data_IF_935899695298
#
_entry.id   IF_935899695298
#
_cell.length_a   1.000
_cell.length_b   1.000
_cell.length_c   1.000
_cell.angle_alpha   90.00
_cell.angle_beta   90.00
_cell.angle_gamma   90.00
#
_symmetry.space_group_name_H-M   'P 1'
#
loop_
_entity.id
_entity.type
_entity.pdbx_description
1 polymer ?
#
# COMPACT_ATOMS: atom_id res chain seq x y z
N UNK A 1 -6.12 -5.52 26.60
CA UNK A 1 -6.82 -4.87 25.64
C UNK A 1 -5.39 -4.97 24.32
N UNK A 2 -6.06 -5.60 23.03
CA UNK A 2 -5.10 -6.64 22.32
C UNK A 2 -5.67 -6.03 21.01
N UNK A 3 -4.46 -6.26 19.95
CA UNK A 3 -4.43 -6.00 18.59
C UNK A 3 -4.78 -7.33 17.48
N UNK A 4 -5.64 -6.93 16.84
CA UNK A 4 -5.40 -8.17 15.80
C UNK A 4 -5.47 -7.43 14.00
N UNK A 5 -4.28 -7.59 13.49
CA UNK A 5 -3.99 -6.99 12.14
C UNK A 5 -4.19 -7.99 11.08
N UNK A 6 -5.22 -7.91 10.16
CA UNK A 6 -5.89 -8.51 8.77
C UNK A 6 -4.43 -8.66 7.75
N UNK A 7 -3.63 -9.48 7.58
CA UNK A 7 -2.81 -9.22 6.65
C UNK A 7 -2.51 -10.15 5.59
N UNK A 8 -3.50 -11.09 5.42
CA UNK A 8 -4.34 -12.26 4.64
C UNK A 8 -4.20 -12.25 3.02
N UNK A 9 -4.54 -10.96 2.56
CA UNK A 9 -4.71 -10.71 1.02
C UNK A 9 -4.03 -10.67 0.63
N UNK A 10 -4.39 -11.27 -1.18
CA UNK A 10 -3.18 -11.43 -2.07
C UNK A 10 -2.85 -9.95 -2.91
N UNK A 11 -3.42 -9.02 -2.83
CA UNK A 11 -3.13 -7.37 -2.87
C UNK A 11 -3.01 -7.48 -4.21
N UNK A 12 -3.55 -8.32 -5.57
CA UNK A 12 -3.89 -8.23 -6.93
C UNK A 12 -4.00 -7.22 -7.22
N UNK A 13 -4.67 -5.95 -6.99
CA UNK A 13 -5.09 -4.55 -7.49
C UNK A 13 -3.66 -4.41 -7.40
N UNK A 14 -2.31 -4.86 -6.93
CA UNK A 14 -0.85 -3.82 -6.46
C UNK A 14 -0.36 -4.22 -7.53
N UNK A 15 -0.34 -5.71 -7.91
CA UNK A 15 0.64 -6.31 -8.82
C UNK A 15 1.04 -5.21 -9.73
N UNK A 16 2.42 -4.90 -10.13
CA UNK A 16 3.58 -6.11 -9.91
C UNK A 16 4.05 -6.05 -8.35
N UNK A 17 3.78 -4.86 -7.89
CA UNK A 17 4.70 -4.23 -6.48
C UNK A 17 4.50 -5.49 -5.16
N UNK A 18 3.62 -6.42 -5.64
CA UNK A 18 3.01 -7.46 -4.82
C UNK A 18 3.68 -8.68 -5.03
N UNK A 19 3.76 -8.96 -5.84
CA UNK A 19 4.12 -10.71 -6.83
C UNK A 19 5.26 -11.63 -5.81
N UNK A 20 6.51 -10.76 -5.00
CA UNK A 20 6.96 -11.59 -3.78
C UNK A 20 6.63 -10.93 -2.36
N UNK A 21 6.31 -9.70 -1.87
CA UNK A 21 5.70 -9.12 -0.77
C UNK A 21 4.37 -8.98 -0.68
N UNK A 22 3.58 -9.56 0.17
CA UNK A 22 2.34 -9.42 0.74
C UNK A 22 2.20 -7.77 0.95
N UNK A 23 0.83 -7.64 0.90
CA UNK A 23 0.80 -5.65 0.61
C UNK A 23 0.88 -4.93 2.25
N UNK A 24 0.80 -5.57 3.33
CA UNK A 24 1.52 -4.83 4.57
C UNK A 24 2.95 -5.06 4.66
N UNK A 25 3.82 -5.31 4.03
CA UNK A 25 5.41 -6.20 3.72
C UNK A 25 5.63 -4.42 2.76
N UNK A 26 4.85 -4.05 2.27
CA UNK A 26 5.41 -2.82 1.38
C UNK A 26 5.89 -1.96 1.63
N UNK A 27 6.88 -1.35 1.43
CA UNK A 27 7.54 -0.07 2.68
C UNK A 27 7.69 1.35 1.97
N UNK A 28 7.30 1.84 3.10
CA UNK A 28 6.73 3.29 3.18
C UNK A 28 7.54 4.41 3.92
N UNK A 29 8.61 4.90 3.12
CA UNK A 29 10.08 5.46 3.01
C UNK A 29 11.22 4.50 3.74
N UNK A 30 10.88 3.13 2.99
CA UNK A 30 12.25 1.92 3.35
C UNK A 30 12.00 1.63 4.86
N UNK A 31 10.34 1.50 5.43
CA UNK A 31 10.43 0.71 6.52
C UNK A 31 8.71 0.07 6.12
N UNK A 32 8.83 -0.79 6.60
CA UNK A 32 7.33 -2.07 6.41
C UNK A 32 5.78 -1.24 6.34
N UNK A 33 4.62 -1.44 5.92
CA UNK A 33 3.62 -0.95 6.22
C UNK A 33 3.29 -1.35 7.50
N UNK A 34 3.33 -2.20 7.87
CA UNK A 34 2.84 -3.16 9.42
C UNK A 34 3.59 -2.62 10.39
N UNK A 35 4.99 -2.05 10.19
CA UNK A 35 5.66 -1.63 11.42
C UNK A 35 5.19 -0.43 12.03
N UNK A 36 4.49 0.68 11.02
CA UNK A 36 3.50 1.24 11.51
C UNK A 36 2.25 1.30 11.89
N UNK A 37 2.00 0.70 11.47
CA UNK A 37 0.71 -0.27 12.22
C UNK A 37 0.91 -0.49 13.93
N UNK A 38 2.28 -1.40 14.13
CA UNK A 38 2.80 -1.83 15.31
C UNK A 38 3.38 -0.99 16.31
N UNK A 39 3.84 0.29 15.75
CA UNK A 39 4.24 0.86 16.33
C UNK A 39 3.08 2.19 16.98
N UNK A 40 1.81 2.41 16.23
CA UNK A 40 0.97 3.22 16.81
C UNK A 40 0.12 2.35 17.07
N UNK A 41 -0.10 1.06 17.41
CA UNK A 41 -0.31 0.43 18.47
C UNK A 41 -0.09 0.23 19.68
N UNK A 42 1.75 0.48 20.37
CA UNK A 42 2.24 0.59 20.90
C UNK A 42 2.13 1.58 21.33
N UNK A 43 2.07 2.61 21.15
CA UNK A 43 1.87 4.10 21.03
C UNK A 43 0.82 4.32 21.86
N UNK A 44 -0.43 3.88 21.93
CA UNK A 44 -1.76 3.61 22.90
C UNK A 44 -1.52 2.56 23.88
N UNK A 45 -0.18 1.86 23.89
CA UNK A 45 -0.24 0.88 25.41
C UNK A 45 -0.39 -0.87 24.63
N UNK A 46 -0.92 -0.79 23.72
CA UNK A 46 -1.29 -2.37 22.91
C UNK A 46 0.03 -2.77 22.40
N UNK A 47 0.72 -3.67 23.40
CA UNK A 47 1.52 -4.56 22.84
C UNK A 47 1.04 -5.72 22.61
N UNK A 48 -0.10 -6.46 23.52
CA UNK A 48 -0.33 -7.61 22.94
C UNK A 48 -0.99 -7.74 21.25
N UNK A 49 0.16 -8.10 19.97
CA UNK A 49 -0.71 -7.90 18.86
C UNK A 49 -0.29 -9.34 18.21
N UNK A 50 -1.63 -9.75 17.57
CA UNK A 50 -1.80 -10.88 16.49
C UNK A 50 -1.70 -10.19 14.81
N UNK A 51 -1.01 -11.24 13.74
CA UNK A 51 -1.21 -10.88 12.58
C UNK A 51 -2.10 -12.38 12.22
N UNK A 52 -3.27 -11.55 11.38
CA UNK A 52 -3.67 -12.93 10.37
C UNK A 52 -2.90 -12.85 8.83
N UNK A 53 -2.74 -13.93 8.70
CA UNK A 53 -1.55 -14.43 7.50
C UNK A 53 -2.19 -15.32 6.37
N UNK A 54 -1.65 -15.24 5.42
CA UNK A 54 -2.44 -16.05 4.11
C UNK A 54 -1.22 -15.79 3.37
N UNK A 55 -1.69 -15.53 1.86
CA UNK A 55 -0.82 -15.09 0.61
C UNK A 55 0.81 -14.57 1.04
N UNK A 56 2.05 -15.56 0.35
CA UNK A 56 3.25 -14.91 0.67
C UNK A 56 3.91 -14.67 2.65
N UNK A 57 2.98 -15.70 3.57
CA UNK A 57 2.98 -15.31 4.95
C UNK A 57 4.43 -15.38 4.99
N UNK A 58 5.06 -16.10 4.49
CA UNK A 58 6.70 -16.36 5.03
C UNK A 58 7.65 -15.33 5.47
N UNK A 59 7.36 -13.95 4.46
CA UNK A 59 7.29 -12.57 4.80
C UNK A 59 7.66 -11.93 6.04
N UNK A 60 6.26 -12.28 6.73
CA UNK A 60 5.55 -11.53 7.70
C UNK A 60 6.04 -12.16 8.83
N UNK A 61 6.24 -14.00 8.79
CA UNK A 61 6.57 -14.18 9.75
C UNK A 61 8.44 -14.25 10.04
N UNK A 62 9.06 -13.99 8.88
CA UNK A 62 10.50 -13.46 9.24
C UNK A 62 10.88 -12.34 9.92
N UNK A 63 10.01 -11.19 9.17
CA UNK A 63 10.54 -9.86 9.90
C UNK A 63 9.17 -9.54 10.92
N UNK A 64 8.21 -10.51 11.70
CA UNK A 64 7.92 -9.89 12.73
C UNK A 64 7.71 -10.82 13.85
N UNK A 65 8.36 -10.65 15.15
CA UNK A 65 7.73 -11.65 16.39
C UNK A 65 6.62 -10.94 17.05
N UNK A 66 5.69 -11.75 16.81
CA UNK A 66 4.08 -11.62 17.05
C UNK A 66 3.27 -13.20 16.81
N UNK A 67 2.04 -13.12 17.67
CA UNK A 67 1.49 -14.37 17.35
C UNK A 67 0.41 -14.17 15.93
N UNK A 68 0.87 -15.05 15.18
CA UNK A 68 0.10 -15.33 13.53
C UNK A 68 -1.10 -16.39 13.74
N UNK A 69 -2.21 -16.23 13.11
CA UNK A 69 -2.96 -16.84 13.14
C UNK A 69 -3.30 -17.24 11.51
N UNK A 70 -3.34 -18.30 10.57
CA UNK A 70 -3.63 -18.28 9.01
C UNK A 70 -4.95 -18.51 8.45
N UNK A 71 -5.64 -18.03 7.77
CA UNK A 71 -6.69 -17.77 7.00
C UNK A 71 -6.26 -18.48 6.20
N UNK A 72 -6.91 -19.63 6.05
CA UNK A 72 -6.15 -20.49 5.00
C UNK A 72 -7.07 -20.52 3.56
N UNK A 73 -8.52 -19.71 4.31
CA UNK A 73 -9.45 -19.51 2.67
C UNK A 73 -9.21 -18.53 2.18
N UNK A 74 -8.95 -17.36 2.61
CA UNK A 74 -9.14 -16.12 2.14
C UNK A 74 -9.89 -15.83 1.39
N UNK A 75 -11.18 -15.80 2.16
CA UNK A 75 -12.31 -15.84 1.70
C UNK A 75 -12.88 -14.34 1.98
N UNK A 76 -12.45 -13.18 2.69
CA UNK A 76 -13.03 -12.10 2.74
C UNK A 76 -12.26 -11.80 4.22
N UNK A 77 -13.06 -10.35 4.82
CA UNK A 77 -12.54 -10.14 6.00
C UNK A 77 -12.83 -10.29 7.27
N UNK A 78 -14.34 -11.33 7.32
CA UNK A 78 -15.20 -11.66 8.28
C UNK A 78 -14.32 -13.14 8.06
N UNK A 79 -14.00 -13.99 7.70
CA UNK A 79 -13.20 -14.99 7.57
C UNK A 79 -11.89 -14.71 8.22
N UNK A 80 -10.93 -13.81 7.50
CA UNK A 80 -9.84 -13.48 8.19
C UNK A 80 -9.93 -13.12 9.67
N UNK A 81 -10.60 -12.49 10.54
CA UNK A 81 -11.06 -12.21 12.07
C UNK A 81 -11.36 -13.75 12.30
N UNK A 82 -12.15 -14.31 11.81
CA UNK A 82 -12.55 -15.70 12.80
C UNK A 82 -11.24 -16.54 12.56
N UNK A 83 -11.09 -16.42 11.69
CA UNK A 83 -9.25 -17.16 11.60
C UNK A 83 -8.27 -17.42 13.25
N UNK A 84 -8.39 -16.57 13.85
CA UNK A 84 -7.91 -15.53 15.01
C UNK A 84 -8.66 -15.68 16.25
N UNK A 85 -9.91 -16.43 16.17
CA UNK A 85 -10.99 -16.28 16.98
C UNK A 85 -10.05 -16.77 18.85
N UNK A 86 -9.48 -18.01 19.02
CA UNK A 86 -8.94 -18.24 20.12
C UNK A 86 -8.20 -17.17 20.46
N UNK A 87 -7.71 -16.23 19.70
CA UNK A 87 -6.88 -15.23 19.91
C UNK A 87 -8.01 -13.85 20.93
N UNK A 88 -9.41 -13.85 20.82
CA UNK A 88 -9.80 -12.98 20.79
C UNK A 88 -10.97 -13.26 21.84
N UNK A 89 -10.21 -12.81 23.50
CA UNK A 89 -10.75 -13.08 24.45
C UNK A 89 -11.37 -11.90 25.26
N UNK A 90 -11.14 -11.03 24.87
CA UNK A 90 -10.84 -9.60 25.69
C UNK A 90 -11.42 -8.65 24.34
N UNK A 91 -11.19 -7.28 24.82
CA UNK A 91 -11.23 -6.07 23.92
C UNK A 91 -10.70 -6.11 22.72
N UNK A 92 -10.55 -5.93 21.69
CA UNK A 92 -9.43 -5.92 20.52
C UNK A 92 -9.36 -4.46 19.91
N UNK A 93 -8.31 -3.94 19.19
CA UNK A 93 -8.19 -3.12 17.91
C UNK A 93 -8.19 -3.96 17.05
N UNK A 94 -9.01 -3.92 15.91
CA UNK A 94 -8.74 -4.52 14.67
C UNK A 94 -8.23 -3.51 13.38
N UNK A 95 -7.37 -4.05 12.56
CA UNK A 95 -6.73 -3.36 11.70
C UNK A 95 -6.58 -3.83 10.30
N UNK A 96 -7.22 -3.40 9.17
CA UNK A 96 -6.83 -3.68 8.04
C UNK A 96 -5.45 -3.97 7.84
N UNK A 97 -4.89 -4.41 7.48
CA UNK A 97 -3.32 -4.34 7.25
C UNK A 97 -2.69 -3.59 6.00
N UNK A 98 -3.79 -2.89 5.05
CA UNK A 98 -3.60 -1.98 4.12
C UNK A 98 -3.74 -1.13 4.09
N UNK A 99 -4.02 -0.54 5.37
CA UNK A 99 -4.08 1.05 5.91
C UNK A 99 -3.10 1.57 6.73
N UNK A 100 -2.46 2.88 5.81
CA UNK A 100 -1.57 3.56 6.25
C UNK A 100 -2.17 4.85 6.89
N UNK A 101 -2.07 4.77 8.19
CA UNK A 101 -2.76 5.85 8.99
C UNK A 101 -1.98 6.44 9.73
N UNK A 102 -1.50 7.77 10.21
CA UNK A 102 -0.83 8.71 10.90
C UNK A 102 -1.90 9.52 11.41
N UNK A 103 -2.08 9.28 12.87
CA UNK A 103 -2.93 9.74 13.57
C UNK A 103 -3.63 9.23 14.87
N UNK A 104 -4.29 9.64 15.78
CA UNK A 104 -4.27 9.14 16.85
C UNK A 104 -5.57 8.40 16.90
N UNK A 105 -6.01 7.55 17.62
CA UNK A 105 -6.66 6.21 17.66
C UNK A 105 -7.43 6.23 19.45
N UNK A 106 -7.31 6.92 20.03
CA UNK A 106 -7.45 7.59 21.30
C UNK A 106 -8.88 7.77 21.66
N UNK A 107 -9.54 8.28 21.20
CA UNK A 107 -11.09 7.97 20.91
C UNK A 107 -11.78 6.65 20.88
N UNK A 108 -11.04 5.92 20.03
CA UNK A 108 -11.92 5.01 19.20
C UNK A 108 -11.52 3.78 20.68
N UNK A 109 -10.06 3.71 21.08
CA UNK A 109 -9.73 3.10 22.43
C UNK A 109 -11.05 3.15 23.79
N UNK A 110 -11.70 4.22 23.49
CA UNK A 110 -12.22 4.63 24.42
C UNK A 110 -13.70 3.85 24.51
N UNK A 111 -14.34 3.89 23.31
CA UNK A 111 -15.34 3.50 22.70
C UNK A 111 -15.88 1.69 22.18
N UNK A 112 -15.81 1.01 23.60
CA UNK A 112 -15.80 -0.10 22.55
C UNK A 112 -17.46 -0.69 21.64
N UNK A 113 -16.98 -1.86 20.60
CA UNK A 113 -18.18 -1.72 19.36
C UNK A 113 -18.53 -0.66 19.08
N UNK A 114 -16.66 0.35 18.11
CA UNK A 114 -16.92 0.91 17.33
C UNK A 114 -16.27 1.04 16.37
N UNK A 115 -16.15 1.93 15.31
CA UNK A 115 -15.70 1.91 14.21
C UNK A 115 -15.16 2.92 13.81
N UNK A 116 -13.71 2.86 13.39
CA UNK A 116 -13.08 4.66 13.01
C UNK A 116 -13.73 4.94 11.90
N UNK A 117 -14.02 6.27 11.09
CA UNK A 117 -14.03 6.92 9.70
C UNK A 117 -13.10 7.67 9.72
N UNK A 118 -13.10 8.34 7.92
CA UNK A 118 -12.89 9.01 7.95
C UNK A 118 -13.06 10.28 6.95
N UNK A 119 -13.23 11.39 6.80
CA UNK A 119 -13.94 12.12 5.53
C UNK A 119 -12.88 12.27 4.54
N UNK A 120 -13.46 11.91 3.23
CA UNK A 120 -12.89 12.18 1.61
C UNK A 120 -13.99 12.77 1.44
N UNK A 121 -12.84 13.42 0.10
CA UNK A 121 -13.75 14.13 -1.26
C UNK A 121 -14.09 13.34 -1.85
N UNK A 122 -14.54 12.38 -1.95
CA UNK A 122 -15.20 11.11 -3.15
C UNK A 122 -15.56 9.30 -2.35
N UNK A 123 -16.55 9.61 -1.91
CA UNK A 123 -16.56 8.26 -1.65
C UNK A 123 -16.85 6.71 -2.51
N UNK A 124 -16.67 7.36 -3.69
CA UNK A 124 -16.93 6.14 -4.63
C UNK A 124 -16.03 4.91 -4.95
N UNK A 125 -14.96 5.13 -4.35
CA UNK A 125 -14.10 3.80 -3.81
C UNK A 125 -13.91 3.13 -2.68
N UNK A 126 -15.14 3.30 -1.80
CA UNK A 126 -15.25 2.74 -0.32
C UNK A 126 -16.02 2.38 0.31
N UNK A 127 -15.89 2.24 0.99
CA UNK A 127 -17.65 1.87 2.03
C UNK A 127 -17.96 3.36 2.80
N UNK A 128 -19.02 3.46 1.87
CA UNK A 128 -19.33 4.92 2.55
C UNK A 128 -20.21 4.57 3.74
N UNK A 129 -19.83 5.15 5.10
CA UNK A 129 -20.42 5.24 6.47
C UNK A 129 -21.57 6.60 6.45
N UNK A 130 -22.86 5.60 6.69
CA UNK A 130 -24.15 6.63 7.28
C UNK A 130 -24.08 7.21 9.14
N UNK A 131 -23.92 7.81 9.59
CA UNK A 131 -24.41 7.68 10.66
C UNK A 131 -25.30 8.50 11.41
N UNK A 132 -25.62 8.96 12.54
CA UNK A 132 -26.45 9.85 13.26
C UNK A 132 -25.86 10.17 14.46
N UNK A 133 -25.82 11.18 15.17
CA UNK A 133 -25.13 11.08 16.66
C UNK A 133 -24.42 10.13 16.81
N UNK A 134 -23.10 9.87 16.31
CA UNK A 134 -22.58 9.14 16.82
C UNK A 134 -22.64 7.43 16.72
N UNK A 135 -23.90 7.33 16.17
CA UNK A 135 -24.47 6.02 16.05
C UNK A 135 -24.63 5.19 14.53
N UNK A 136 -23.89 4.50 14.18
CA UNK A 136 -24.06 3.48 12.46
C UNK A 136 -25.71 3.45 11.98
N UNK A 137 -25.85 3.67 10.95
CA UNK A 137 -26.67 3.68 10.66
C UNK A 137 -26.68 2.41 9.21
N UNK A 138 -26.00 3.14 8.59
CA UNK A 138 -25.75 1.95 7.22
C UNK A 138 -24.27 2.01 6.81
N UNK A 139 -23.60 1.24 6.31
CA UNK A 139 -22.38 1.15 5.45
C UNK A 139 -22.72 0.97 3.90
N UNK A 140 -22.35 1.50 2.79
CA UNK A 140 -22.97 1.63 1.58
C UNK A 140 -21.65 1.52 1.10
N UNK A 141 -21.14 -0.19 0.66
CA UNK A 141 -20.53 -0.89 -0.06
C UNK A 141 -20.09 -0.11 -2.13
N UNK A 142 -19.36 1.09 -2.19
CA UNK A 142 -18.69 1.34 -3.30
C UNK A 142 -20.04 1.79 -4.53
N UNK A 143 -21.06 2.81 -3.52
CA UNK A 143 -21.97 3.01 -4.43
C UNK A 143 -22.57 4.62 -4.16
N UNK A 144 -21.78 5.12 -3.25
CA UNK A 144 -21.60 6.66 -2.94
C UNK A 144 -21.14 7.31 -4.20
N UNK A 145 -20.81 8.81 -4.16
CA UNK A 145 -20.29 10.08 -4.87
C UNK A 145 -20.32 11.17 -4.00
N UNK A 146 -19.57 11.95 -4.51
CA UNK A 146 -19.41 13.20 -3.82
C UNK A 146 -18.48 12.76 -2.45
N UNK A 147 -18.23 13.83 -1.42
CA UNK A 147 -17.40 13.86 -0.01
C UNK A 147 -18.45 13.36 0.67
N UNK A 148 -17.78 12.36 1.83
CA UNK A 148 -18.50 12.08 2.97
C UNK A 148 -17.79 11.21 3.86
N UNK A 149 -17.89 10.32 4.73
CA UNK A 149 -17.25 9.44 5.17
C UNK A 149 -17.27 8.08 5.28
N UNK A 150 -15.85 7.25 4.79
CA UNK A 150 -15.76 6.36 4.80
C UNK A 150 -15.28 5.11 6.04
N UNK A 151 -15.76 4.02 5.90
CA UNK A 151 -14.54 3.17 6.61
C UNK A 151 -13.66 3.27 6.80
N UNK A 152 -12.72 3.52 7.80
CA UNK A 152 -11.26 3.71 7.71
C UNK A 152 -10.50 2.27 8.29
N UNK A 153 -10.97 1.17 8.62
CA UNK A 153 -10.41 -0.19 8.47
C UNK A 153 -9.97 -0.48 9.42
N UNK A 154 -10.70 0.73 10.97
CA UNK A 154 -10.05 0.47 12.25
C UNK A 154 -11.61 0.51 13.01
N UNK A 155 -11.08 -0.84 13.68
CA UNK A 155 -12.08 -0.95 14.78
C UNK A 155 -11.55 -1.26 16.32
N UNK A 156 -12.84 -1.12 17.30
CA UNK A 156 -12.79 -1.72 18.41
C UNK A 156 -14.01 -2.30 18.66
N UNK A 157 -13.72 -3.97 18.78
CA UNK A 157 -15.33 -4.80 19.24
C UNK A 157 -14.39 -5.59 20.50
N UNK A 158 -15.74 -6.27 21.41
CA UNK A 158 -15.55 -6.90 22.04
C UNK A 158 -15.43 -8.32 21.28
N UNK A 159 -15.18 -9.40 21.98
CA UNK A 159 -15.35 -10.42 21.55
C UNK A 159 -16.96 -11.10 21.19
N UNK A 160 -18.07 -10.32 21.39
CA UNK A 160 -19.41 -10.51 20.87
C UNK A 160 -19.62 -10.49 19.21
N UNK A 161 -18.41 -9.65 18.80
CA UNK A 161 -18.54 -9.92 16.92
C UNK A 161 -18.47 -11.00 16.39
N UNK A 162 -17.60 -12.18 17.13
CA UNK A 162 -17.28 -13.34 16.79
C UNK A 162 -18.83 -14.19 16.48
N UNK A 163 -20.13 -13.76 16.98
CA UNK A 163 -21.24 -14.54 17.21
C UNK A 163 -21.80 -13.83 15.78
N UNK A 164 -21.58 -12.97 15.71
CA UNK A 164 -21.80 -11.85 14.40
C UNK A 164 -21.31 -12.57 12.82
N UNK A 165 -20.02 -12.68 12.73
CA UNK A 165 -19.10 -13.25 11.83
C UNK A 165 -19.88 -14.57 11.75
N UNK A 166 -19.84 -15.81 12.89
CA UNK A 166 -19.88 -17.03 12.36
C UNK A 166 -21.52 -17.34 11.51
N UNK A 167 -22.30 -16.22 11.65
CA UNK A 167 -23.52 -15.98 10.95
C UNK A 167 -23.38 -14.86 9.69
N UNK A 168 -22.55 -14.70 9.24
CA UNK A 168 -22.18 -13.66 8.28
C UNK A 168 -22.33 -14.66 6.60
N UNK A 169 -22.86 -14.37 6.23
CA UNK A 169 -23.26 -14.97 4.43
C UNK A 169 -22.41 -14.80 3.68
N UNK A 170 -22.00 -16.07 2.41
CA UNK A 170 -21.40 -14.70 1.81
C UNK A 170 -21.86 -13.92 0.66
N UNK A 171 -21.35 -13.05 0.59
CA UNK A 171 -21.61 -11.66 -0.59
C UNK A 171 -21.46 -12.05 -1.76
N UNK A 172 -22.18 -11.44 -2.93
CA UNK A 172 -22.34 -11.26 -4.05
C UNK A 172 -21.13 -11.35 -4.78
N UNK A 173 -19.90 -10.79 -3.83
CA UNK A 173 -18.53 -10.55 -4.66
C UNK A 173 -17.68 -12.39 -3.92
N UNK A 174 -18.45 -13.13 -3.52
CA UNK A 174 -17.67 -14.61 -3.24
C UNK A 174 -16.97 -14.37 -1.87
N UNK A 175 -17.25 -13.21 -1.26
CA UNK A 175 -16.86 -13.53 0.21
C UNK A 175 -17.22 -12.77 1.43
N UNK A 176 -17.03 -12.99 2.52
CA UNK A 176 -17.32 -13.10 3.94
C UNK A 176 -17.18 -11.87 4.76
N UNK A 177 -17.78 -10.39 4.26
CA UNK A 177 -17.46 -9.50 4.43
C UNK A 177 -17.60 -9.01 6.05
N UNK A 178 -16.44 -8.19 6.60
CA UNK A 178 -16.70 -8.06 8.24
C UNK A 178 -17.64 -6.77 8.31
N UNK A 179 -17.88 -6.34 7.43
CA UNK A 179 -19.39 -5.15 7.23
C UNK A 179 -20.64 -5.43 7.30
N UNK A 180 -21.12 -6.81 6.78
CA UNK A 180 -22.49 -7.56 7.35
C UNK A 180 -22.40 -8.06 8.45
N UNK A 181 -21.50 -8.62 9.04
CA UNK A 181 -21.11 -8.63 10.31
C UNK A 181 -20.98 -7.49 11.24
N UNK A 182 -20.71 -6.46 10.96
CA UNK A 182 -21.25 -5.17 11.45
C UNK A 182 -22.48 -4.56 11.95
N UNK A 183 -22.81 -4.87 10.49
CA UNK A 183 -24.53 -4.55 10.37
C UNK A 183 -25.22 -5.34 10.58
N UNK A 184 -24.96 -6.34 11.01
CA UNK A 184 -25.71 -7.16 11.88
C UNK A 184 -25.49 -7.28 13.47
N UNK A 185 -24.37 -7.18 13.74
CA UNK A 185 -24.10 -6.53 15.22
C UNK A 185 -24.77 -5.03 15.50
N UNK A 186 -24.67 -4.30 14.37
CA UNK A 186 -25.60 -2.86 14.52
C UNK A 186 -27.20 -2.96 15.33
N UNK A 187 -27.71 -3.81 14.62
CA UNK A 187 -29.13 -4.31 14.77
C UNK A 187 -30.04 -4.68 16.17
N UNK A 188 -28.35 -5.35 16.72
CA UNK A 188 -28.87 -6.14 18.43
C UNK A 188 -27.85 -4.89 19.38
N UNK A 189 -27.04 -4.70 19.06
CA UNK A 189 -26.05 -3.29 19.82
C UNK A 189 -25.49 -2.43 18.83
N UNK A 190 -25.93 -1.03 19.10
CA UNK A 190 -25.68 0.03 18.57
C UNK A 190 -24.52 0.16 18.23
N UNK A 191 -23.86 0.09 17.26
CA UNK A 191 -22.08 0.07 16.83
C UNK A 191 -21.98 1.88 16.86
N UNK A 192 -20.74 2.61 17.06
CA UNK A 192 -20.57 3.65 17.58
C UNK A 192 -19.64 4.24 16.26
N UNK A 193 -20.06 5.51 16.23
CA UNK A 193 -19.09 6.15 14.57
C UNK A 193 -18.00 6.84 15.50
N UNK A 194 -16.65 6.68 15.11
CA UNK A 194 -16.05 7.52 16.00
C UNK A 194 -14.64 8.19 14.68
N UNK A 195 -14.98 9.90 14.30
CA UNK A 195 -14.46 10.07 13.26
C UNK A 195 -13.07 10.34 13.82
N UNK A 196 -11.68 9.84 12.78
CA UNK A 196 -10.63 9.99 13.62
C UNK A 196 -9.84 10.92 12.76
N UNK A 197 -8.88 11.75 12.98
CA UNK A 197 -8.04 12.57 11.90
C UNK A 197 -6.64 12.54 12.33
N UNK A 198 -6.06 12.93 11.02
CA UNK A 198 -4.83 12.12 10.85
C UNK A 198 -4.38 12.42 8.82
N UNK A 199 -3.81 11.61 8.97
CA UNK A 199 -3.45 10.80 7.58
C UNK A 199 -4.02 9.74 7.20
N UNK A 200 -4.85 9.74 6.44
CA UNK A 200 -5.01 8.14 6.03
C UNK A 200 -5.31 7.42 4.79
N UNK A 201 -4.70 6.17 4.61
CA UNK A 201 -4.97 6.24 2.91
C UNK A 201 -4.87 4.28 2.97
N UNK A 202 -5.82 3.89 2.29
CA UNK A 202 -5.72 2.98 1.88
C UNK A 202 -5.45 2.54 0.87
N UNK A 203 -4.07 1.87 0.99
CA UNK A 203 -3.27 1.38 -0.09
C UNK A 203 -3.90 0.44 -1.09
N UNK A 204 -4.96 1.18 -2.05
CA UNK A 204 -5.92 -0.14 -2.66
C UNK A 204 -5.21 -0.38 -4.10
N UNK A 205 -4.92 0.67 -4.79
CA UNK A 205 -4.02 1.18 -5.85
C UNK A 205 -2.64 1.49 -5.81
N UNK A 206 -1.86 1.27 -6.96
CA UNK A 206 -0.37 1.52 -7.11
C UNK A 206 0.39 2.80 -7.03
N UNK A 207 -0.86 3.92 -7.27
CA UNK A 207 -1.12 5.33 -6.99
C UNK A 207 -1.18 5.73 -5.59
N UNK A 208 -2.02 4.62 -5.16
CA UNK A 208 -2.24 5.45 -3.11
C UNK A 208 -1.08 4.72 -2.99
N UNK A 209 -0.20 3.42 -3.14
CA UNK A 209 1.09 3.53 -2.69
C UNK A 209 1.99 4.39 -2.62
N UNK A 210 2.12 5.14 -4.20
CA UNK A 210 3.38 6.61 -4.08
C UNK A 210 2.72 7.88 -3.26
N UNK A 211 1.22 7.92 -3.04
CA UNK A 211 0.82 9.21 -1.98
C UNK A 211 1.08 8.94 -0.52
N UNK A 212 1.04 7.70 0.07
CA UNK A 212 1.86 7.15 1.12
C UNK A 212 2.83 7.70 1.20
N UNK A 213 3.45 6.75 0.68
CA UNK A 213 5.06 7.54 0.42
C UNK A 213 5.41 8.84 0.17
N UNK A 214 4.77 9.69 -0.48
CA UNK A 214 4.86 10.99 -0.69
C UNK A 214 4.32 12.04 0.83
N UNK A 215 3.62 12.00 1.26
CA UNK A 215 3.21 12.07 2.54
C UNK A 215 3.94 12.02 3.91
N UNK A 216 4.65 10.93 4.03
CA UNK A 216 5.91 10.58 4.97
C UNK A 216 7.13 11.26 4.60
N UNK A 217 7.57 11.21 2.91
CA UNK A 217 8.51 11.59 2.75
C UNK A 217 8.63 13.32 3.07
N UNK A 218 7.46 13.89 2.68
CA UNK A 218 7.06 15.53 3.74
C UNK A 218 7.75 15.72 4.58
N UNK A 219 7.01 14.87 5.74
CA UNK A 219 7.16 14.59 7.19
C UNK A 219 8.54 14.22 7.51
N UNK A 220 9.18 13.36 6.92
CA UNK A 220 10.68 13.21 6.89
C UNK A 220 11.51 13.71 6.53
N UNK A 221 11.85 14.97 5.63
CA UNK A 221 11.97 15.72 4.83
C UNK A 221 13.76 15.47 4.38
N UNK A 222 14.30 14.91 4.98
CA UNK A 222 15.62 14.15 4.74
C UNK A 222 16.66 13.01 5.46
N UNK A 223 16.72 12.09 4.43
CA UNK A 223 17.43 11.16 5.18
C UNK A 223 18.41 10.32 4.65
N UNK A 224 19.58 9.90 4.70
CA UNK A 224 20.13 8.96 4.23
C UNK A 224 20.97 7.88 5.07
N UNK A 225 20.61 6.64 5.04
CA UNK A 225 21.00 5.49 5.57
C UNK A 225 22.63 5.49 6.02
N UNK A 226 22.75 4.55 6.65
CA UNK A 226 24.28 4.32 6.72
C UNK A 226 25.21 3.80 5.62
N UNK A 227 26.68 4.00 5.29
CA UNK A 227 27.22 3.67 4.38
C UNK A 227 26.69 3.95 2.75
N UNK A 228 26.21 5.16 2.85
CA UNK A 228 25.65 5.49 1.59
C UNK A 228 26.66 6.65 1.30
N UNK A 229 26.79 6.31 0.00
CA UNK A 229 27.96 7.14 -0.47
C UNK A 229 26.60 8.27 -1.28
N UNK A 230 26.97 10.07 -1.19
CA UNK A 230 26.38 11.04 -2.20
C UNK A 230 27.73 11.65 -2.39
N UNK A 231 27.89 11.71 -3.69
CA UNK A 231 28.85 12.56 -4.59
C UNK A 231 28.68 14.13 -4.59
N UNK A 232 29.45 14.45 -4.39
CA UNK A 232 29.48 16.08 -4.07
C UNK A 232 28.86 16.83 -5.48
N UNK A 233 28.84 15.83 -6.84
CA UNK A 233 28.03 16.28 -7.94
C UNK A 233 26.95 16.03 -8.15
N UNK A 234 26.19 15.51 -7.30
CA UNK A 234 24.70 14.54 -6.88
C UNK A 234 23.94 15.78 -6.63
N UNK A 235 22.87 16.15 -7.03
CA UNK A 235 22.01 17.41 -6.88
C UNK A 235 20.70 16.41 -6.35
N UNK A 236 20.52 16.58 -4.73
CA UNK A 236 19.31 16.24 -4.10
C UNK A 236 18.38 17.55 -3.82
N UNK A 237 17.04 17.17 -4.58
CA UNK A 237 16.14 18.40 -3.93
C UNK A 237 15.01 17.71 -3.14
N UNK A 238 15.50 17.98 -1.62
CA UNK A 238 14.51 17.72 -0.41
C UNK A 238 12.93 17.84 -1.39
N UNK A 239 12.08 16.77 0.09
CA UNK A 239 11.94 16.32 0.59
C UNK A 239 12.46 14.82 -0.26
N UNK A 240 13.75 14.13 0.32
CA UNK A 240 14.38 12.35 -0.21
C UNK A 240 14.97 11.72 0.95
N UNK A 241 14.82 10.29 0.69
CA UNK A 241 14.58 9.45 1.59
C UNK A 241 15.72 8.74 0.95
N UNK A 242 16.88 7.93 1.41
CA UNK A 242 17.99 7.48 0.69
C UNK A 242 18.01 6.02 1.91
N UNK A 243 17.90 4.94 1.26
CA UNK A 243 18.58 3.81 2.71
C UNK A 243 19.82 3.62 2.28
N UNK A 244 20.66 2.91 2.77
CA UNK A 244 21.66 2.37 3.54
C UNK A 244 22.83 1.45 2.27
N UNK A 245 23.63 1.91 2.07
CA UNK A 245 24.79 1.01 1.67
C UNK A 245 24.45 1.39 0.15
N UNK A 246 24.04 2.70 -0.16
CA UNK A 246 23.69 3.41 -1.69
C UNK A 246 24.71 4.11 -2.16
N UNK A 247 24.89 4.14 -3.59
CA UNK A 247 26.18 4.62 -4.64
C UNK A 247 24.83 5.77 -5.36
N UNK A 248 24.64 7.08 -4.83
CA UNK A 248 24.31 8.20 -5.32
C UNK A 248 25.63 9.16 -6.02
N UNK A 249 25.49 9.06 -7.29
CA UNK A 249 26.63 9.26 -7.86
C UNK A 249 25.94 10.61 -8.66
N UNK A 250 26.73 11.16 -9.79
CA UNK A 250 26.53 12.44 -10.39
C UNK A 250 24.75 12.42 -11.40
N UNK A 251 23.98 12.80 -10.29
CA UNK A 251 22.20 12.65 -10.73
C UNK A 251 21.57 13.85 -10.12
N UNK A 252 20.20 13.59 -10.37
CA UNK A 252 19.40 14.30 -9.83
C UNK A 252 18.06 13.43 -9.26
N UNK A 253 18.08 13.41 -7.91
CA UNK A 253 17.02 13.01 -6.80
C UNK A 253 16.00 14.20 -6.46
N UNK A 254 14.59 13.98 -6.47
CA UNK A 254 14.22 15.12 -6.19
C UNK A 254 12.65 14.29 -6.17
N UNK A 255 12.09 14.52 -4.76
CA UNK A 255 10.71 14.04 -3.70
C UNK A 255 10.66 12.57 -4.18
N UNK A 256 11.61 12.00 -3.79
CA UNK A 256 11.73 10.15 -4.24
C UNK A 256 12.51 9.66 -3.13
N UNK A 257 11.92 8.09 -3.12
CA UNK A 257 12.22 7.36 -1.89
C UNK A 257 13.70 6.64 -2.89
N UNK A 258 14.92 6.27 -1.95
CA UNK A 258 15.44 5.04 -2.43
C UNK A 258 15.43 4.43 -1.77
N UNK A 259 15.60 2.72 -1.87
CA UNK A 259 15.59 1.72 -0.83
C UNK A 259 17.17 1.68 -0.71
N UNK A 260 17.50 0.72 0.28
CA UNK A 260 19.30 -0.31 0.27
C UNK A 260 19.72 -0.59 -0.71
N UNK A 261 20.86 -0.39 -1.20
CA UNK A 261 21.61 -1.07 -1.59
C UNK A 261 21.58 -0.59 -3.13
N UNK A 262 21.18 0.54 -3.11
CA UNK A 262 20.85 1.02 -4.60
C UNK A 262 21.98 1.77 -5.26
N UNK A 263 21.73 1.64 -6.50
CA UNK A 263 22.69 3.05 -7.50
C UNK A 263 21.80 3.77 -8.46
N UNK A 264 22.19 4.73 -8.11
CA UNK A 264 21.31 5.83 -9.07
C UNK A 264 22.80 6.34 -9.69
N UNK A 265 22.91 6.65 -10.99
CA UNK A 265 24.15 6.85 -11.40
C UNK A 265 24.30 8.16 -12.71
N UNK A 266 25.34 8.34 -13.38
CA UNK A 266 25.54 9.63 -14.14
C UNK A 266 24.59 10.19 -14.55
N UNK A 267 23.78 11.42 -14.66
CA UNK A 267 22.91 11.97 -15.86
C UNK A 267 21.72 11.58 -15.82
N UNK A 268 21.07 10.46 -14.17
CA UNK A 268 20.18 9.74 -14.59
C UNK A 268 19.20 10.89 -13.31
N UNK A 269 17.63 11.02 -13.31
CA UNK A 269 16.92 11.71 -13.02
C UNK A 269 15.42 10.99 -12.42
N UNK A 270 16.21 10.57 -10.67
CA UNK A 270 14.54 10.36 -10.33
C UNK A 270 14.04 11.31 -9.24
N UNK A 271 12.48 11.65 -10.03
CA UNK A 271 11.98 12.47 -9.47
C UNK A 271 9.77 11.97 -9.01
N UNK A 272 9.80 12.18 -7.49
CA UNK A 272 8.60 11.79 -7.28
C UNK A 272 8.07 9.96 -7.23
N UNK A 273 9.08 9.21 -7.30
CA UNK A 273 9.38 7.97 -7.52
C UNK A 273 9.87 7.19 -6.32
N UNK A 274 9.10 5.89 -6.15
CA UNK A 274 10.03 4.85 -4.99
C UNK A 274 11.09 4.12 -6.49
N UNK A 275 12.38 4.09 -5.45
CA UNK A 275 12.82 2.55 -5.96
C UNK A 275 13.46 2.26 -5.14
N UNK A 276 12.98 0.72 -4.90
CA UNK A 276 12.74 -0.28 -3.69
C UNK A 276 14.34 -0.88 -4.14
N UNK A 277 14.86 -1.13 -2.74
CA UNK A 277 15.85 -2.27 -2.54
C UNK A 277 16.77 -2.88 -3.78
N UNK A 278 17.91 -2.72 -3.64
CA UNK A 278 19.20 -3.10 -4.53
C UNK A 278 18.72 -3.16 -6.13
N UNK A 279 18.07 -2.12 -5.99
CA UNK A 279 17.86 -1.37 -7.94
C UNK A 279 18.64 -0.71 -8.20
N UNK A 280 19.09 -0.67 -9.58
CA UNK A 280 19.96 -0.02 -10.05
C UNK A 280 19.15 1.07 -11.22
N UNK A 281 19.70 2.72 -11.71
CA UNK A 281 19.36 3.58 -12.44
C UNK A 281 20.37 4.08 -12.81
N UNK A 282 21.25 3.39 -13.37
CA UNK A 282 22.63 3.94 -13.68
C UNK A 282 23.16 4.75 -14.78
N UNK A 283 22.54 5.27 -15.47
CA UNK A 283 22.90 6.14 -16.52
C UNK A 283 22.00 7.06 -17.27
N UNK A 284 21.64 8.14 -17.25
CA UNK A 284 21.11 8.91 -18.66
C UNK A 284 19.44 8.09 -18.57
N UNK A 285 19.15 7.91 -17.20
CA UNK A 285 18.02 7.23 -17.25
C UNK A 285 16.56 8.23 -16.65
N UNK A 286 15.71 8.26 -16.92
CA UNK A 286 14.74 9.61 -16.74
C UNK A 286 13.23 8.61 -15.94
N UNK A 287 13.48 8.31 -14.62
CA UNK A 287 12.20 7.63 -13.84
C UNK A 287 11.10 8.59 -13.01
N UNK A 288 10.30 9.07 -13.53
CA UNK A 288 9.11 9.82 -12.95
C UNK A 288 8.07 9.37 -12.70
N UNK A 289 7.56 9.68 -11.71
CA UNK A 289 5.84 9.41 -11.15
C UNK A 289 5.62 8.25 -11.20
N UNK A 290 6.85 7.17 -10.86
CA UNK A 290 7.31 5.45 -10.76
C UNK A 290 7.39 5.18 -9.29
N UNK A 291 7.20 3.44 -9.66
CA UNK A 291 7.58 2.58 -8.23
C UNK A 291 8.56 1.68 -8.96
N UNK A 292 9.86 1.25 -8.54
CA UNK A 292 10.49 0.11 -9.26
C UNK A 292 10.92 -0.83 -8.21
N UNK A 293 10.06 -2.09 -8.31
CA UNK A 293 10.36 -2.84 -7.37
C UNK A 293 11.87 -3.55 -7.18
N UNK A 294 12.08 -4.04 -6.28
CA UNK A 294 13.30 -4.70 -5.96
C UNK A 294 14.17 -5.17 -7.07
N UNK A 295 15.64 -5.14 -6.49
CA UNK A 295 16.61 -5.84 -7.72
C UNK A 295 16.24 -5.72 -9.35
N UNK A 296 15.93 -4.64 -9.51
CA UNK A 296 15.87 -3.80 -10.76
C UNK A 296 17.12 -3.45 -11.47
N UNK A 297 17.33 -3.43 -12.74
CA UNK A 297 18.18 -2.99 -13.43
C UNK A 297 17.98 -2.14 -15.01
N UNK A 298 18.25 -0.72 -14.89
CA UNK A 298 17.75 -0.37 -15.87
C UNK A 298 18.66 -0.08 -16.79
N UNK A 299 18.67 0.07 -18.03
CA UNK A 299 19.51 -0.42 -18.86
C UNK A 299 20.24 1.64 -18.91
N UNK A 300 21.36 1.71 -20.02
CA UNK A 300 21.75 3.20 -19.96
C UNK A 300 20.52 3.56 -21.08
N UNK A 301 19.74 5.19 -20.60
CA UNK A 301 19.09 5.69 -21.43
C UNK A 301 17.79 4.72 -21.73
N UNK A 302 17.35 4.27 -20.72
CA UNK A 302 15.84 3.63 -20.39
C UNK A 302 14.82 5.36 -19.92
N UNK A 303 13.70 5.47 -20.00
CA UNK A 303 12.62 6.38 -19.81
C UNK A 303 11.48 6.16 -19.46
N UNK A 304 10.94 6.73 -18.63
CA UNK A 304 9.90 6.46 -18.93
C UNK A 304 8.97 7.53 -18.46
N UNK A 305 7.89 7.33 -19.38
CA UNK A 305 7.23 8.79 -19.35
C UNK A 305 5.68 8.97 -18.08
N UNK A 306 5.38 10.14 -18.05
CA UNK A 306 4.78 10.17 -16.63
C UNK A 306 3.19 11.09 -17.56
N UNK A 307 3.79 11.33 -18.51
CA UNK A 307 2.48 12.20 -19.00
C UNK A 307 1.58 12.16 -20.78
N UNK A 308 0.82 12.13 -20.94
CA UNK A 308 0.05 11.81 -21.74
C UNK A 308 -0.15 13.01 -22.78
N UNK A 309 0.10 12.83 -23.89
CA UNK A 309 0.33 14.03 -25.48
C UNK A 309 -1.13 14.63 -25.24
N UNK A 310 -2.14 13.69 -24.98
CA UNK A 310 -4.06 14.94 -24.50
C UNK A 310 -3.94 15.54 -23.41
N UNK A 311 -3.00 15.37 -22.79
CA UNK A 311 -2.99 15.46 -21.60
C UNK A 311 -3.96 15.17 -20.15
N UNK A 312 -5.15 14.45 -21.02
CA UNK A 312 -5.78 13.23 -20.05
C UNK A 312 -5.18 12.76 -18.88
N UNK A 313 -6.02 12.40 -18.21
CA UNK A 313 -5.53 11.34 -16.70
C UNK A 313 -4.84 9.96 -17.47
N UNK A 314 -3.97 9.11 -16.32
CA UNK A 314 -3.23 8.12 -16.80
C UNK A 314 -3.79 7.43 -17.05
N UNK A 315 -4.47 6.04 -17.58
CA UNK A 315 -5.39 4.83 -16.96
C UNK A 315 -3.81 4.07 -16.41
N UNK A 316 -4.29 3.19 -15.76
CA UNK A 316 -3.43 2.29 -15.16
C UNK A 316 -4.57 0.48 -15.50
N UNK A 317 -3.98 -0.70 -15.81
CA UNK A 317 -4.97 -1.94 -16.15
C UNK A 317 -4.95 -3.12 -14.59
N UNK A 318 -6.06 -2.67 -14.14
CA UNK A 318 -6.05 -2.95 -12.70
C UNK A 318 -7.46 -4.36 -12.72
N UNK A 319 -6.62 -5.82 -12.84
CA UNK A 319 -7.62 -6.88 -12.95
C UNK A 319 -8.39 -7.03 -14.34
N UNK A 320 -7.47 -6.65 -15.66
CA UNK A 320 -7.75 -6.67 -16.80
C UNK A 320 -8.79 -5.68 -16.98
N UNK A 321 -9.02 -4.74 -16.27
CA UNK A 321 -9.69 -3.47 -16.59
C UNK A 321 -9.23 -1.84 -16.77
N UNK A 322 -9.14 -1.19 -17.45
CA UNK A 322 -7.98 -0.29 -17.45
C UNK A 322 -9.12 1.02 -16.74
N UNK A 323 -8.44 1.85 -15.46
CA UNK A 323 -8.92 2.44 -14.55
C UNK A 323 -8.24 3.84 -14.34
N UNK A 324 -8.84 4.54 -14.19
CA UNK A 324 -8.63 5.89 -14.49
C UNK A 324 -8.17 6.58 -13.23
N UNK A 325 -7.16 7.14 -13.20
CA UNK A 325 -5.89 7.07 -11.94
C UNK A 325 -6.29 8.59 -11.12
N UNK A 326 -6.92 9.04 -11.93
CA UNK A 326 -7.22 10.91 -11.41
C UNK A 326 -6.06 11.52 -11.18
N UNK A 327 -4.97 11.45 -11.89
CA UNK A 327 -3.88 11.63 -12.16
C UNK A 327 -3.02 11.73 -13.66
N UNK A 328 -2.75 13.17 -14.03
CA UNK A 328 -2.04 13.71 -15.20
C UNK A 328 -1.30 13.49 -15.51
N UNK A 329 -0.25 13.27 -14.46
CA UNK A 329 1.27 12.63 -14.20
C UNK A 329 0.78 11.65 -13.13
N UNK A 330 1.28 9.95 -14.08
CA UNK A 330 1.53 8.82 -13.35
C UNK A 330 2.48 8.35 -14.39
N UNK A 331 3.93 7.51 -14.22
CA UNK A 331 4.73 6.39 -14.83
C UNK A 331 4.22 5.17 -14.90
N UNK A 332 5.36 4.58 -14.45
CA UNK A 332 5.05 2.84 -14.34
C UNK A 332 5.27 2.44 -13.26
N UNK A 333 4.89 1.35 -13.07
CA UNK A 333 4.87 0.08 -12.36
C UNK A 333 5.77 -1.25 -12.96
N UNK A 334 7.09 -1.32 -12.18
CA UNK A 334 7.87 -2.38 -12.63
C UNK A 334 8.37 -3.06 -11.46
N UNK A 335 7.84 -4.12 -11.70
CA UNK A 335 7.63 -5.86 -10.86
C UNK A 335 9.77 -5.84 -9.98
N UNK A 336 9.17 -7.09 -9.60
CA UNK A 336 10.52 -7.36 -8.70
C UNK A 336 11.63 -7.53 -10.46
N UNK A 337 13.13 -7.97 -10.08
CA UNK A 337 14.17 -7.98 -10.79
C UNK A 337 14.10 -7.96 -12.92
N UNK A 338 13.51 -7.06 -13.14
CA UNK A 338 13.20 -6.45 -14.07
C UNK A 338 14.73 -5.80 -14.64
N UNK A 339 14.86 -6.48 -15.96
CA UNK A 339 16.27 -6.16 -16.47
C UNK A 339 15.67 -5.11 -17.85
N UNK A 340 15.97 -4.11 -17.97
CA UNK A 340 15.88 -3.47 -19.33
C UNK A 340 17.33 -3.40 -20.25
N UNK A 341 16.69 -3.37 -21.11
CA UNK A 341 17.97 -2.52 -22.25
C UNK A 341 18.77 -1.59 -22.48
N UNK A 342 19.53 -0.70 -22.87
CA UNK A 342 19.74 0.48 -23.34
C UNK A 342 18.52 1.03 -24.45
N UNK A 343 18.23 2.28 -24.31
CA UNK A 343 17.42 3.26 -25.09
C UNK A 343 15.72 2.43 -24.57
N UNK A 344 15.41 1.81 -23.44
CA UNK A 344 14.06 1.24 -23.54
C UNK A 344 12.97 2.75 -23.45
N UNK A 345 12.00 2.62 -23.83
CA UNK A 345 10.80 3.81 -23.49
C UNK A 345 9.71 3.30 -23.06
N UNK A 346 9.20 3.36 -21.73
CA UNK A 346 7.99 2.96 -21.10
C UNK A 346 6.78 3.73 -20.99
N UNK A 347 6.07 3.68 -21.44
CA UNK A 347 4.67 4.99 -21.37
C UNK A 347 3.83 4.60 -20.09
N UNK A 348 3.26 5.85 -19.76
CA UNK A 348 2.75 6.15 -18.88
C UNK A 348 1.43 5.02 -18.15
N UNK A 349 1.77 4.50 -17.08
CA UNK A 349 0.74 3.81 -16.67
C UNK A 349 0.95 2.16 -16.89
N UNK A 350 2.01 2.00 -17.67
CA UNK A 350 2.21 0.63 -18.34
C UNK A 350 2.90 -0.23 -16.49
N UNK A 351 2.43 -1.44 -16.70
CA UNK A 351 3.20 -1.93 -15.78
C UNK A 351 3.90 -3.53 -16.31
N UNK A 352 5.07 -3.62 -15.78
CA UNK A 352 6.00 -4.44 -15.79
C UNK A 352 6.39 -5.71 -14.88
N UNK A 353 5.44 -7.15 -15.01
CA UNK A 353 6.06 -8.03 -14.03
C UNK A 353 7.11 -8.47 -14.01
N UNK A 354 6.91 -8.98 -12.53
CA UNK A 354 8.18 -9.42 -12.03
C UNK A 354 9.36 -10.60 -13.32
N UNK A 355 10.34 -10.50 -13.12
CA UNK A 355 11.79 -11.03 -13.63
C UNK A 355 11.57 -11.06 -15.56
N UNK A 356 10.70 -9.80 -15.88
CA UNK A 356 10.80 -9.26 -17.47
C UNK A 356 12.16 -9.24 -17.87
N UNK A 357 12.58 -9.16 -18.71
CA UNK A 357 13.45 -8.33 -19.88
C UNK A 357 13.07 -8.35 -20.57
N UNK A 358 13.29 -7.02 -21.39
CA UNK A 358 12.75 -5.72 -22.18
C UNK A 358 14.38 -5.34 -22.93
N UNK A 359 13.97 -6.17 -24.40
CA UNK A 359 15.33 -5.83 -24.87
C UNK A 359 15.99 -4.31 -25.52
N UNK A 360 16.95 -3.68 -25.68
CA UNK A 360 17.51 -2.89 -26.30
C UNK A 360 16.34 -2.16 -27.40
N UNK A 361 16.32 -0.71 -27.33
CA UNK A 361 15.47 0.12 -27.83
C UNK A 361 14.29 0.04 -28.05
N UNK A 362 13.28 -1.48 -27.56
CA UNK A 362 11.84 -1.71 -27.13
C UNK A 362 11.20 0.09 -27.14
N UNK A 363 9.82 0.17 -27.30
CA UNK A 363 8.70 1.11 -26.90
C UNK A 363 8.18 0.26 -26.22
N UNK A 364 7.81 0.63 -24.24
CA UNK A 364 6.53 -0.39 -23.92
C UNK A 364 5.39 0.34 -23.78
N UNK A 365 4.38 0.20 -24.70
CA UNK A 365 3.39 0.31 -24.66
C UNK A 365 1.98 -0.02 -23.71
N UNK A 366 2.18 -1.43 -23.84
CA UNK A 366 1.32 -2.04 -22.63
C UNK A 366 1.93 -2.68 -21.63
N UNK A 367 0.97 -3.37 -20.98
CA UNK A 367 2.15 -3.82 -20.16
C UNK A 367 2.06 -5.45 -20.25
N UNK A 368 3.09 -5.73 -19.58
CA UNK A 368 3.80 -6.92 -19.83
C UNK A 368 3.55 -7.43 -18.43
N UNK A 369 3.32 -9.30 -18.78
CA UNK A 369 2.94 -9.98 -18.53
C UNK A 369 4.22 -10.42 -17.29
N UNK A 370 4.44 -11.22 -16.15
CA UNK A 370 5.35 -11.96 -15.25
C UNK A 370 6.37 -13.04 -16.22
N UNK A 371 7.86 -12.59 -16.24
CA UNK A 371 8.30 -13.68 -16.75
C UNK A 371 8.87 -13.78 -18.53
N UNK A 372 8.46 -12.22 -18.46
CA UNK A 372 8.46 -12.12 -20.41
C UNK A 372 9.67 -11.62 -20.81
N UNK A 373 9.92 -11.79 -22.06
CA UNK A 373 11.54 -11.82 -22.90
C UNK A 373 10.16 -10.58 -23.87
N UNK A 374 10.68 -9.24 -23.68
CA UNK A 374 9.72 -8.10 -24.90
C UNK A 374 11.27 -7.98 -25.67
N UNK A 375 10.58 -8.07 -26.52
CA UNK A 375 11.71 -7.67 -28.13
C UNK A 375 10.75 -6.67 -28.99
N UNK A 376 11.43 -6.23 -29.58
CA UNK A 376 10.81 -5.47 -30.81
C UNK A 376 10.17 -6.40 -32.35
#
# INVERSE_FOLDING_TARGET
MKALILAAGKGERLQPLTDYKPKAMLPVCNKPLIDYQIEMLRKHGIDEVAVVIGHLEKALKEHLNVKFYRDASISGTASAVYAAKDFIDDEFILLYGDVFFDGSINELIKTPNSMAVVQVGDVSRYGEVIFRDGKLVTIKEKSGSGSGFVNAGIYHFDPTILDFIEKTEESNRGEFELTDSIMMLNRSEKVRVVPVNGYWNDIGYPWDYIDANMYMLNKIGFSAGENTEIWSNATIRKPVVIGSDCKIKNCVIEKSVVGDGCVIGEFSIVKRSIVMNKSKVPHLNYVADSVIAEGCNLGAGTKIANLRFDDANVKVTIKGKRIDSGRRKLGAFIGYNVKTGINVSIYPGVKIGSDSWIEAEVSVKKDVEKGSFVRN
#
